data_IF_745464419246
#
_entry.id   IF_745464419246
#
_cell.length_a   1.000
_cell.length_b   1.000
_cell.length_c   1.000
_cell.angle_alpha   90.00
_cell.angle_beta   90.00
_cell.angle_gamma   90.00
#
_symmetry.space_group_name_H-M   'P 1'
#
loop_
_entity.id
_entity.type
_entity.pdbx_description
1 polymer ?
#
# COMPACT_ATOMS: atom_id res chain seq x y z
N UNK A 1 -6.17 5.99 -26.70
CA UNK A 1 -5.86 4.84 -25.37
C UNK A 1 -5.31 6.09 -24.32
N UNK A 2 -6.33 6.05 -23.55
CA UNK A 2 -6.21 6.86 -22.47
C UNK A 2 -4.84 6.94 -21.17
N UNK A 3 -3.97 7.88 -21.75
CA UNK A 3 -2.61 7.17 -20.43
C UNK A 3 -3.42 8.15 -18.91
N UNK A 4 -3.92 7.34 -18.66
CA UNK A 4 -3.93 7.25 -17.04
C UNK A 4 -3.61 6.59 -16.31
N UNK A 5 -3.13 7.64 -14.93
CA UNK A 5 -2.29 6.53 -14.08
C UNK A 5 -2.81 5.45 -13.15
N UNK A 6 -1.86 4.49 -13.08
CA UNK A 6 -2.85 3.02 -12.11
C UNK A 6 -2.23 3.29 -10.78
N UNK A 7 -2.95 2.37 -9.83
CA UNK A 7 -2.51 2.48 -8.40
C UNK A 7 -0.91 1.88 -8.21
N UNK A 8 -0.38 0.99 -9.44
CA UNK A 8 0.83 0.74 -9.47
C UNK A 8 1.81 2.38 -9.33
N UNK A 9 1.27 3.40 -10.83
CA UNK A 9 2.36 4.49 -11.18
C UNK A 9 1.93 5.20 -9.73
N UNK A 10 0.71 5.15 -9.06
CA UNK A 10 0.68 6.20 -7.61
C UNK A 10 1.47 5.31 -6.59
N UNK A 11 1.35 4.46 -6.68
CA UNK A 11 2.69 3.43 -5.39
C UNK A 11 4.27 4.00 -5.62
N UNK A 12 4.81 3.63 -7.02
CA UNK A 12 6.05 4.14 -7.53
C UNK A 12 6.31 5.43 -7.40
N UNK A 13 5.00 6.45 -7.59
CA UNK A 13 5.47 7.53 -7.30
C UNK A 13 5.62 7.94 -5.87
N UNK A 14 4.63 7.51 -5.12
CA UNK A 14 4.75 7.14 -3.45
C UNK A 14 6.15 7.00 -2.84
N UNK A 15 7.10 5.70 -3.71
CA UNK A 15 7.86 5.10 -3.67
C UNK A 15 9.09 5.93 -3.30
N UNK A 16 9.28 6.91 -4.22
CA UNK A 16 10.06 7.46 -4.33
C UNK A 16 10.46 9.05 -4.31
N UNK A 17 11.48 10.32 -3.87
CA UNK A 17 11.21 11.16 -3.67
C UNK A 17 10.87 12.44 -4.86
N UNK A 18 9.92 12.97 -5.70
CA UNK A 18 9.21 13.48 -6.69
C UNK A 18 9.90 14.88 -6.11
N UNK A 19 10.68 15.90 -7.45
CA UNK A 19 11.37 17.02 -7.16
C UNK A 19 10.64 18.02 -8.38
N UNK A 20 10.02 18.78 -8.17
CA UNK A 20 9.13 19.75 -9.14
C UNK A 20 9.78 21.28 -8.64
N UNK A 21 10.03 21.82 -9.83
CA UNK A 21 10.58 23.24 -9.30
C UNK A 21 9.09 24.50 -9.64
N UNK A 22 9.29 25.11 -8.48
CA UNK A 22 8.35 26.10 -8.51
C UNK A 22 8.79 27.39 -8.41
N UNK A 23 7.73 28.09 -10.05
CA UNK A 23 8.37 29.35 -10.31
C UNK A 23 7.99 30.24 -9.17
N UNK A 24 8.87 31.20 -9.39
CA UNK A 24 8.47 32.27 -8.56
C UNK A 24 6.60 33.16 -8.61
N UNK A 25 6.08 33.37 -7.14
CA UNK A 25 4.39 34.13 -7.86
C UNK A 25 4.70 35.54 -8.21
N UNK A 26 3.62 35.21 -9.36
CA UNK A 26 3.54 36.67 -10.01
C UNK A 26 3.96 37.67 -9.38
N UNK A 27 4.92 39.03 -9.87
CA UNK A 27 5.26 39.82 -9.24
C UNK A 27 6.45 40.04 -8.18
N UNK A 28 6.97 38.80 -7.74
CA UNK A 28 8.33 38.67 -7.02
C UNK A 28 9.72 38.32 -8.14
N UNK A 29 10.62 39.74 -7.83
CA UNK A 29 11.95 39.06 -8.16
C UNK A 29 12.18 38.55 -7.39
N UNK A 30 11.96 37.36 -7.75
CA UNK A 30 13.14 36.42 -6.87
C UNK A 30 13.06 34.97 -8.10
N UNK A 31 14.48 34.41 -7.47
CA UNK A 31 14.73 32.81 -7.86
C UNK A 31 13.80 31.87 -7.74
N UNK A 32 13.14 31.07 -8.31
CA UNK A 32 12.28 29.99 -8.14
C UNK A 32 12.89 28.80 -7.19
N UNK A 33 12.23 27.61 -6.97
CA UNK A 33 12.81 26.62 -6.14
C UNK A 33 12.49 25.66 -6.24
N UNK A 34 13.29 24.21 -5.97
CA UNK A 34 12.96 22.51 -6.31
C UNK A 34 12.00 22.39 -4.60
N UNK A 35 10.81 21.75 -4.74
CA UNK A 35 10.25 21.92 -3.72
C UNK A 35 10.05 19.80 -3.97
N UNK A 36 10.13 19.32 -2.84
CA UNK A 36 9.92 17.51 -2.76
C UNK A 36 8.64 17.47 -2.29
N UNK A 37 7.98 16.75 -3.12
CA UNK A 37 6.33 16.34 -2.55
C UNK A 37 6.57 14.77 -1.17
N UNK A 38 7.46 14.88 -0.59
CA UNK A 38 7.51 14.25 0.44
C UNK A 38 7.47 15.37 2.01
N UNK A 39 7.15 16.23 1.94
CA UNK A 39 7.42 17.05 3.22
C UNK A 39 5.92 16.89 3.57
N UNK A 40 5.29 16.90 4.80
CA UNK A 40 4.01 16.74 5.55
C UNK A 40 3.84 15.06 5.37
N UNK A 41 4.12 14.18 5.00
CA UNK A 41 3.61 13.18 4.18
C UNK A 41 3.75 11.83 5.80
N UNK A 42 4.69 12.41 6.48
CA UNK A 42 5.54 11.40 7.11
C UNK A 42 6.49 10.12 6.85
N UNK A 43 6.74 9.49 7.68
CA UNK A 43 7.33 8.59 7.07
C UNK A 43 6.68 6.95 6.75
N UNK A 44 5.91 7.46 5.44
CA UNK A 44 5.38 5.84 4.64
C UNK A 44 6.42 5.50 3.77
N UNK A 45 6.35 3.82 3.28
CA UNK A 45 7.11 3.28 2.76
C UNK A 45 6.13 1.60 2.27
N UNK A 46 6.81 1.67 1.16
CA UNK A 46 6.10 0.32 0.06
C UNK A 46 6.27 -0.41 0.85
N UNK A 47 4.97 -1.50 1.26
CA UNK A 47 5.05 -2.59 1.71
C UNK A 47 4.39 -3.69 0.95
N UNK A 48 5.07 -5.14 1.04
CA UNK A 48 4.18 -6.17 0.97
C UNK A 48 3.32 -6.77 1.58
N UNK A 49 1.92 -6.58 1.73
CA UNK A 49 0.93 -6.87 2.42
C UNK A 49 0.50 -8.45 2.52
N UNK A 50 0.90 -9.35 1.08
CA UNK A 50 -0.11 -10.73 1.25
C UNK A 50 0.32 -11.08 -0.03
N UNK A 51 -0.65 -11.70 -0.78
CA UNK A 51 -0.38 -12.54 -2.12
C UNK A 51 -1.94 -12.75 -2.51
N UNK A 52 -1.64 -12.76 -4.05
CA UNK A 52 -3.17 -12.80 -4.91
C UNK A 52 -2.75 -13.87 -5.85
N UNK A 53 -4.06 -14.48 -5.69
CA UNK A 53 -4.16 -16.36 -6.24
C UNK A 53 -3.56 -15.57 -8.40
N UNK A 54 -2.81 -16.61 -8.09
CA UNK A 54 -2.46 -16.35 -10.30
C UNK A 54 -3.66 -17.98 -10.67
N UNK A 55 -3.72 -18.49 -9.88
CA UNK A 55 -4.69 -19.49 -10.69
C UNK A 55 -5.82 -20.55 -9.46
N UNK A 56 -6.14 -21.24 -10.03
CA UNK A 56 -6.96 -22.04 -9.32
C UNK A 56 -6.06 -23.03 -8.22
N UNK A 57 -7.09 -23.43 -6.71
CA UNK A 57 -6.31 -24.33 -6.12
C UNK A 57 -5.94 -25.64 -6.65
N UNK A 58 -5.03 -26.09 -6.09
CA UNK A 58 -4.35 -27.66 -6.29
C UNK A 58 -4.68 -28.95 -4.96
N UNK A 59 -5.11 -29.56 -5.17
CA UNK A 59 -5.09 -30.57 -4.28
C UNK A 59 -3.84 -30.81 -3.67
N UNK A 60 -3.79 -31.13 -2.74
CA UNK A 60 -3.28 -31.74 -1.63
C UNK A 60 -2.24 -32.90 -2.39
N UNK A 61 -0.91 -32.75 -2.24
CA UNK A 61 -0.09 -33.74 -3.05
C UNK A 61 -0.15 -34.02 -4.74
N UNK A 62 -0.85 -32.76 -5.41
CA UNK A 62 -0.98 -32.95 -6.81
C UNK A 62 0.33 -32.10 -7.79
N UNK A 63 1.24 -31.35 -6.66
CA UNK A 63 1.96 -30.30 -7.09
C UNK A 63 3.16 -31.33 -6.20
N UNK A 64 4.25 -31.33 -7.58
CA UNK A 64 5.38 -32.29 -7.45
C UNK A 64 6.15 -30.97 -6.37
N UNK A 65 7.33 -31.45 -5.54
CA UNK A 65 8.31 -31.05 -4.92
C UNK A 65 7.36 -29.43 -3.90
N UNK A 66 6.25 -29.75 -3.74
CA UNK A 66 5.35 -28.99 -2.56
C UNK A 66 5.86 -28.97 -1.06
N UNK A 67 5.57 -28.34 -0.26
CA UNK A 67 6.82 -28.73 0.86
C UNK A 67 6.22 -29.55 1.76
N UNK A 68 4.83 -29.77 1.65
CA UNK A 68 4.29 -30.99 2.18
C UNK A 68 2.90 -31.78 1.15
N UNK A 69 2.73 -32.50 1.20
CA UNK A 69 1.31 -33.46 0.43
C UNK A 69 0.30 -33.40 0.89
N UNK A 70 0.41 -32.65 1.96
CA UNK A 70 -1.37 -32.97 2.57
C UNK A 70 -1.86 -31.42 3.11
N UNK A 71 -1.48 -30.37 2.09
CA UNK A 71 -2.10 -29.28 2.63
C UNK A 71 -2.07 -28.60 0.99
N UNK A 72 -2.97 -28.28 0.28
CA UNK A 72 -3.68 -27.78 -0.59
C UNK A 72 -2.76 -26.91 -1.27
N UNK A 73 -2.36 -26.17 -2.10
CA UNK A 73 -1.16 -25.88 -3.28
C UNK A 73 -1.85 -24.61 -3.78
N UNK A 74 -1.42 -23.36 -3.72
CA UNK A 74 -1.77 -22.52 -4.76
C UNK A 74 -0.28 -21.24 -5.51
N UNK A 75 -0.30 -21.05 -6.75
CA UNK A 75 0.53 -20.30 -6.97
C UNK A 75 -0.06 -18.67 -7.22
N UNK A 76 1.05 -18.08 -6.59
CA UNK A 76 0.32 -16.53 -5.64
C UNK A 76 1.74 -15.79 -6.41
N UNK A 77 1.03 -14.47 -6.65
CA UNK A 77 2.20 -13.13 -6.65
C UNK A 77 1.79 -12.14 -5.26
N UNK A 78 3.06 -11.49 -4.98
CA UNK A 78 2.71 -10.44 -4.14
C UNK A 78 1.91 -9.13 -4.36
N UNK A 79 1.35 -8.87 -3.34
CA UNK A 79 0.42 -7.88 -3.25
C UNK A 79 1.11 -6.82 -2.53
N UNK A 80 1.03 -5.48 -3.18
CA UNK A 80 1.75 -4.21 -2.64
C UNK A 80 1.09 -3.73 -2.08
N UNK A 81 1.00 -2.92 -0.86
CA UNK A 81 0.38 -1.69 -0.08
C UNK A 81 1.59 -0.21 -0.12
N UNK A 82 0.71 0.27 1.19
CA UNK A 82 1.57 1.37 1.93
C UNK A 82 1.70 1.12 3.28
N UNK A 83 2.35 1.72 3.69
CA UNK A 83 2.48 1.13 5.45
C UNK A 83 3.56 2.97 5.48
N UNK A 84 3.11 3.22 6.88
CA UNK A 84 3.43 4.26 8.05
C UNK A 84 4.51 3.94 9.10
N UNK A 85 5.85 4.39 9.36
CA UNK A 85 6.04 4.32 10.50
C UNK A 85 5.88 5.23 11.17
N UNK A 86 5.25 4.69 12.51
CA UNK A 86 4.49 6.10 13.43
C UNK A 86 5.22 5.23 14.95
N UNK A 87 5.41 6.57 15.80
CA UNK A 87 5.58 6.84 17.15
C UNK A 87 4.48 5.93 17.76
N UNK A 88 4.62 4.97 18.91
CA UNK A 88 3.54 4.38 19.61
C UNK A 88 2.54 5.52 20.31
N UNK A 89 3.62 6.85 20.81
CA UNK A 89 2.39 7.68 21.50
C UNK A 89 1.55 8.48 20.27
N UNK A 90 1.19 8.32 19.04
CA UNK A 90 0.34 9.08 18.42
C UNK A 90 -0.70 8.04 18.06
N UNK A 91 -0.47 7.27 18.30
CA UNK A 91 -1.81 5.83 18.56
C UNK A 91 -2.87 6.08 19.90
N UNK A 92 -4.04 5.86 19.44
CA UNK A 92 -5.16 6.62 20.14
C UNK A 92 -5.63 4.77 20.48
N UNK A 93 -5.69 4.02 20.06
CA UNK A 93 -5.82 2.29 20.79
C UNK A 93 -4.81 1.07 20.66
N UNK A 94 -4.51 0.36 20.74
CA UNK A 94 -3.81 -0.69 20.55
C UNK A 94 -4.02 -1.14 19.70
N UNK A 95 -4.88 -1.27 18.87
CA UNK A 95 -5.56 -2.21 18.00
C UNK A 95 -5.14 -1.76 16.48
N UNK A 96 -4.48 -0.23 16.89
CA UNK A 96 -4.15 0.18 15.80
C UNK A 96 -2.30 -0.07 15.50
N UNK A 97 -1.82 -0.34 16.14
CA UNK A 97 -1.15 -1.38 16.12
C UNK A 97 -0.46 -2.98 15.38
N UNK A 98 -2.04 -2.99 15.95
CA UNK A 98 -2.05 -5.02 15.39
C UNK A 98 -2.06 -5.25 14.08
N UNK A 99 -1.34 -6.54 13.54
CA UNK A 99 -1.47 -7.05 12.59
C UNK A 99 -2.19 -8.39 12.32
N UNK A 100 -3.21 -8.71 11.45
CA UNK A 100 -3.84 -9.95 11.45
C UNK A 100 -4.14 -10.35 9.98
N UNK A 101 -4.35 -11.56 10.04
CA UNK A 101 -4.38 -12.45 8.27
C UNK A 101 -5.85 -12.22 8.49
N UNK A 102 -6.38 -11.56 7.23
CA UNK A 102 -7.59 -11.05 6.14
C UNK A 102 -7.92 -12.12 5.24
N UNK A 103 -7.58 -13.27 5.44
CA UNK A 103 -7.52 -14.10 3.64
C UNK A 103 -8.63 -14.55 3.45
N UNK A 104 -9.33 -14.15 2.24
CA UNK A 104 -10.27 -14.65 1.60
C UNK A 104 -9.98 -15.59 0.40
N UNK A 105 -9.96 -16.70 0.88
CA UNK A 105 -9.08 -18.00 -0.25
C UNK A 105 -10.30 -18.01 -1.57
N UNK A 106 -11.31 -18.01 -1.50
CA UNK A 106 -12.59 -18.13 -2.82
C UNK A 106 -12.62 -16.71 -3.42
N UNK A 107 -11.95 -15.47 -3.01
CA UNK A 107 -11.57 -14.46 -4.21
C UNK A 107 -10.30 -14.60 -3.53
N UNK A 108 -9.24 -15.26 -3.81
CA UNK A 108 -7.84 -15.61 -4.41
C UNK A 108 -6.86 -14.66 -3.32
N UNK A 109 -7.52 -14.04 -2.11
CA UNK A 109 -7.04 -12.79 -1.60
C UNK A 109 -5.88 -13.90 -0.26
N UNK A 110 -4.87 -13.05 0.32
CA UNK A 110 -3.91 -13.71 1.41
C UNK A 110 -3.45 -12.88 1.86
N UNK A 111 -4.28 -11.84 2.25
CA UNK A 111 -3.31 -10.32 2.85
C UNK A 111 -3.51 -10.11 4.79
N UNK A 112 -2.58 -9.76 4.71
CA UNK A 112 -2.33 -9.27 6.16
C UNK A 112 -3.11 -7.69 6.02
N UNK A 113 -4.09 -7.22 7.11
CA UNK A 113 -4.14 -6.51 7.29
C UNK A 113 -4.07 -5.57 9.13
N UNK A 114 -4.20 -4.04 9.06
CA UNK A 114 -4.08 -3.63 10.30
C UNK A 114 -5.30 -2.15 10.21
N UNK A 115 -5.51 -2.08 11.53
CA UNK A 115 -6.73 -0.96 12.02
C UNK A 115 -5.98 0.44 11.95
N UNK A 116 -4.90 0.84 11.85
CA UNK A 116 -4.36 2.73 11.62
C UNK A 116 -4.78 3.18 10.50
N UNK A 117 -5.96 3.83 11.32
CA UNK A 117 -6.30 5.20 10.07
C UNK A 117 -5.70 6.65 10.34
N UNK A 118 -5.19 6.96 9.26
CA UNK A 118 -4.57 8.61 9.69
C UNK A 118 -6.13 9.20 9.85
N UNK A 119 -5.64 10.32 10.35
CA UNK A 119 -6.40 11.65 10.64
C UNK A 119 -7.09 12.10 10.18
N UNK A 120 -6.35 11.97 8.57
CA UNK A 120 -7.07 12.55 7.10
C UNK A 120 -7.77 11.69 6.50
N UNK A 121 -7.76 10.01 6.99
CA UNK A 121 -9.12 9.43 6.47
C UNK A 121 -10.24 9.94 6.91
N UNK A 122 -10.53 10.12 8.28
CA UNK A 122 -11.69 11.13 8.90
C UNK A 122 -12.21 11.93 7.97
N UNK A 123 -12.01 12.59 7.26
CA UNK A 123 -12.39 13.68 6.51
C UNK A 123 -13.00 13.27 5.15
N UNK A 124 -12.39 12.12 4.77
CA UNK A 124 -12.49 11.18 3.33
C UNK A 124 -13.71 10.79 3.76
N UNK A 125 -14.24 10.03 4.62
CA UNK A 125 -16.13 9.13 5.15
C UNK A 125 -17.14 9.95 4.94
N UNK A 126 -17.15 11.37 4.38
CA UNK A 126 -18.04 12.08 3.71
C UNK A 126 -18.54 11.94 2.51
N UNK A 127 -17.44 11.31 1.76
CA UNK A 127 -18.21 10.87 0.09
C UNK A 127 -18.73 9.31 -0.20
N UNK A 128 -19.63 9.17 -0.22
CA UNK A 128 -20.61 8.46 -0.35
C UNK A 128 -20.63 8.63 -2.27
N UNK A 129 -19.94 7.64 -2.74
CA UNK A 129 -20.70 7.13 -3.93
C UNK A 129 -21.51 6.15 -4.38
#
# INVERSE_FOLDING_TARGET
>A
MGGGASRLDAWLSLARINWRYAAPQDGEHGKGAWQHDRSGLGWVVPIPVGYGALGEMHDAGSVANARDTTTPFRFVESLYSVGQWLSPHRLEHAEQLLWYAASQPDAGRYRCCNDYRSATDADESDYDF
#
